data_IF_713351925735
#
_entry.id   IF_713351925735
#
_cell.length_a   1.000
_cell.length_b   1.000
_cell.length_c   1.000
_cell.angle_alpha   90.00
_cell.angle_beta   90.00
_cell.angle_gamma   90.00
#
_symmetry.space_group_name_H-M   'P 1'
#
loop_
_entity.id
_entity.type
_entity.pdbx_description
1 polymer ?
#
# COMPACT_ATOMS: atom_id res chain seq x y z
N UNK A 1 -18.55 0.42 -13.56
CA UNK A 1 -16.54 1.12 -13.57
C UNK A 1 -16.80 0.37 -12.23
N UNK A 2 -15.07 0.39 -12.06
CA UNK A 2 -14.83 -0.39 -10.63
C UNK A 2 -14.44 0.82 -10.04
N UNK A 3 -14.84 0.75 -8.46
CA UNK A 3 -14.52 1.94 -7.29
C UNK A 3 -13.36 1.57 -7.57
N UNK A 4 -12.63 3.18 -7.67
CA UNK A 4 -10.82 3.49 -7.83
C UNK A 4 -10.52 4.09 -5.92
N UNK A 5 -11.81 3.79 -5.41
CA UNK A 5 -11.31 4.93 -3.81
C UNK A 5 -10.12 4.28 -3.47
N UNK A 6 -9.21 5.10 -2.82
CA UNK A 6 -8.24 4.31 -2.15
C UNK A 6 -8.00 3.98 -1.00
N UNK A 7 -7.80 3.08 -0.75
CA UNK A 7 -7.88 2.56 0.75
C UNK A 7 -8.05 3.44 1.90
N UNK A 8 -8.76 3.30 2.68
CA UNK A 8 -8.66 4.39 4.29
C UNK A 8 -7.47 4.08 4.75
N UNK A 9 -7.53 4.61 5.99
CA UNK A 9 -5.93 4.66 6.81
C UNK A 9 -6.05 3.23 7.12
N UNK A 10 -7.41 2.87 7.72
CA UNK A 10 -6.87 1.50 8.75
C UNK A 10 -7.48 0.38 7.76
N UNK A 11 -7.51 0.36 6.75
CA UNK A 11 -8.07 -0.49 5.00
C UNK A 11 -5.94 -0.45 4.39
N UNK A 12 -5.76 0.32 4.94
CA UNK A 12 -4.12 0.47 4.32
C UNK A 12 -3.21 -0.09 5.44
N UNK A 13 -3.26 -0.24 6.94
CA UNK A 13 -2.40 -0.80 7.76
C UNK A 13 -2.85 -2.34 7.47
N UNK A 14 -4.06 -2.98 6.90
CA UNK A 14 -4.34 -4.24 6.61
C UNK A 14 -3.94 -4.35 5.67
N UNK A 15 -3.55 -4.09 4.35
CA UNK A 15 -2.93 -4.25 3.12
C UNK A 15 -1.79 -4.54 3.36
N UNK A 16 -0.75 -3.42 4.48
CA UNK A 16 0.40 -3.63 4.69
C UNK A 16 0.95 -4.83 5.44
N UNK A 17 0.28 -5.40 6.19
CA UNK A 17 0.52 -6.18 7.00
C UNK A 17 0.37 -7.75 6.10
N UNK A 18 -0.71 -7.69 5.23
CA UNK A 18 -0.80 -8.92 4.15
C UNK A 18 0.30 -8.73 2.89
N UNK A 19 0.78 -7.71 2.59
CA UNK A 19 1.77 -7.53 1.29
C UNK A 19 2.93 -7.90 2.30
N UNK A 20 3.29 -8.00 3.52
CA UNK A 20 4.09 -8.05 4.23
C UNK A 20 4.50 -9.59 4.06
N UNK A 21 3.40 -10.11 5.46
CA UNK A 21 2.88 -11.62 5.23
C UNK A 21 2.63 -12.33 4.63
N UNK A 22 1.99 -11.63 3.28
CA UNK A 22 1.46 -12.71 2.36
C UNK A 22 -0.03 -13.68 2.57
N UNK A 23 -0.74 -14.13 2.36
CA UNK A 23 -1.76 -14.48 2.71
C UNK A 23 -1.95 -15.14 4.71
N UNK A 24 -2.94 -14.85 4.65
CA UNK A 24 -3.19 -14.37 6.28
C UNK A 24 -4.47 -14.87 7.11
N UNK A 25 -4.74 -15.79 8.04
CA UNK A 25 -5.73 -15.78 8.70
C UNK A 25 -6.09 -13.89 9.26
N UNK A 26 -7.32 -13.83 9.42
CA UNK A 26 -7.64 -12.52 10.74
C UNK A 26 -6.88 -12.36 11.44
N UNK A 27 -6.80 -13.58 12.32
CA UNK A 27 -6.21 -13.69 13.65
C UNK A 27 -4.46 -13.40 13.42
N UNK A 28 -4.31 -13.56 12.39
CA UNK A 28 -2.64 -13.06 12.13
C UNK A 28 -2.24 -11.66 12.08
N UNK A 29 -3.24 -11.50 11.61
CA UNK A 29 -3.45 -10.36 10.76
C UNK A 29 -3.42 -9.02 12.12
N UNK A 30 -4.45 -9.48 12.89
CA UNK A 30 -5.01 -8.45 13.86
C UNK A 30 -3.68 -8.37 14.94
N UNK A 31 -3.22 -9.49 15.05
CA UNK A 31 -1.71 -9.49 16.55
C UNK A 31 -1.08 -8.64 15.87
N UNK A 32 -0.33 -9.01 14.04
CA UNK A 32 0.46 -8.14 13.62
C UNK A 32 0.57 -6.53 13.92
N UNK A 33 -1.09 -6.40 13.77
CA UNK A 33 -1.54 -4.88 13.98
C UNK A 33 -1.12 -3.98 15.58
N UNK A 34 -1.50 -4.99 16.37
CA UNK A 34 -1.00 -4.61 17.75
C UNK A 34 -2.15 -4.14 18.13
N UNK A 35 -3.36 -3.56 18.09
CA UNK A 35 -4.18 -2.71 18.77
C UNK A 35 -4.93 -3.39 19.40
N UNK A 36 -5.34 -2.51 20.33
CA UNK A 36 -6.23 -2.76 21.20
C UNK A 36 -7.49 -2.61 21.02
N UNK A 37 -8.11 -2.65 19.59
CA UNK A 37 -9.49 -2.96 19.45
C UNK A 37 -9.60 -4.36 18.96
N UNK A 38 -10.39 -5.03 19.18
CA UNK A 38 -10.94 -5.95 19.19
C UNK A 38 -10.88 -6.76 18.59
N UNK A 39 -10.47 -8.37 17.80
CA UNK A 39 -10.46 -9.34 17.24
C UNK A 39 -12.10 -9.03 16.37
N UNK A 40 -13.04 -9.09 16.72
CA UNK A 40 -14.13 -9.04 15.80
C UNK A 40 -14.30 -7.40 14.68
N UNK A 41 -13.77 -6.45 15.80
CA UNK A 41 -13.84 -4.87 14.65
C UNK A 41 -12.37 -5.82 13.60
N UNK A 42 -11.36 -6.39 13.44
CA UNK A 42 -10.70 -6.83 12.14
C UNK A 42 -11.33 -7.55 11.63
N UNK A 43 -11.96 -8.66 11.91
CA UNK A 43 -12.98 -9.40 11.49
C UNK A 43 -13.98 -8.54 10.41
N UNK A 44 -14.72 -7.76 11.13
CA UNK A 44 -15.80 -6.78 10.51
C UNK A 44 -14.59 -6.52 9.08
N UNK A 45 -13.56 -5.96 9.61
CA UNK A 45 -12.94 -4.66 7.95
C UNK A 45 -12.60 -5.48 7.48
N UNK A 46 -12.02 -6.54 7.60
CA UNK A 46 -11.66 -7.85 5.98
C UNK A 46 -12.71 -7.79 5.18
N UNK A 47 -13.60 -8.12 5.88
CA UNK A 47 -14.75 -8.95 5.52
C UNK A 47 -15.56 -8.08 4.68
N UNK A 48 -15.21 -6.61 4.85
CA UNK A 48 -15.82 -5.01 4.12
C UNK A 48 -14.88 -4.94 3.11
N UNK A 49 -13.89 -5.39 3.49
CA UNK A 49 -12.44 -5.15 2.01
C UNK A 49 -13.00 -5.99 1.33
N UNK A 50 -12.99 -7.21 1.78
CA UNK A 50 -13.07 -8.50 0.62
C UNK A 50 -14.71 -8.13 -0.14
N UNK A 51 -15.35 -7.43 0.55
CA UNK A 51 -16.80 -6.85 -0.51
C UNK A 51 -16.63 -6.04 -1.25
N UNK A 52 -15.25 -4.68 -0.94
CA UNK A 52 -14.72 -3.56 -1.61
C UNK A 52 -14.23 -4.51 -2.58
N UNK A 53 -12.96 -5.81 -2.83
CA UNK A 53 -12.45 -5.78 -3.70
C UNK A 53 -11.18 -5.47 -3.18
N UNK A 54 -10.54 -5.01 -1.92
CA UNK A 54 -9.06 -5.29 -1.52
C UNK A 54 -8.76 -6.45 -0.90
N UNK A 55 -9.17 -6.92 -0.70
CA UNK A 55 -8.71 -8.30 -0.49
C UNK A 55 -9.30 -9.77 -0.75
N UNK A 56 -8.82 -10.77 -1.05
CA UNK A 56 -9.82 -12.09 -1.67
C UNK A 56 -9.44 -12.95 -0.51
N UNK A 57 -10.53 -13.69 -0.42
CA UNK A 57 -10.30 -14.05 0.73
C UNK A 57 -10.90 -16.29 0.31
N UNK A 58 -9.74 -16.89 0.52
CA UNK A 58 -9.44 -18.07 0.06
C UNK A 58 -9.90 -19.24 1.15
N UNK A 59 -11.10 -19.98 0.91
CA UNK A 59 -11.52 -20.92 1.60
C UNK A 59 -11.29 -22.74 1.17
N UNK A 60 -9.87 -22.37 0.65
CA UNK A 60 -9.11 -23.69 0.34
C UNK A 60 -8.82 -24.26 1.44
N UNK A 61 -8.36 -23.87 2.91
CA UNK A 61 -8.43 -24.74 3.91
C UNK A 61 -9.94 -24.31 5.01
N UNK A 62 -9.37 -25.30 6.07
CA UNK A 62 -10.37 -24.80 7.29
C UNK A 62 -10.27 -23.35 7.54
N UNK A 63 -9.18 -23.13 7.59
CA UNK A 63 -8.77 -21.48 8.26
C UNK A 63 -8.98 -20.76 6.78
N UNK A 64 -9.63 -19.65 7.06
CA UNK A 64 -10.09 -18.43 6.10
C UNK A 64 -8.56 -17.81 5.75
N UNK A 65 -7.90 -17.95 4.13
CA UNK A 65 -6.94 -17.12 4.33
C UNK A 65 -7.11 -15.71 3.56
N UNK A 66 -6.90 -14.42 3.88
CA UNK A 66 -6.82 -13.25 3.23
C UNK A 66 -5.83 -12.90 2.59
N UNK A 67 -5.60 -12.68 1.25
CA UNK A 67 -4.85 -11.88 0.63
C UNK A 67 -5.14 -10.85 0.13
N UNK A 68 -4.25 -9.68 -0.33
CA UNK A 68 -4.24 -8.30 -0.89
C UNK A 68 -4.68 -8.68 -2.17
N UNK A 69 -5.44 -8.22 -2.76
CA UNK A 69 -6.28 -8.18 -4.26
C UNK A 69 -5.48 -8.29 -5.42
N UNK A 70 -4.21 -6.82 -4.97
CA UNK A 70 -3.57 -6.22 -6.00
C UNK A 70 -2.31 -6.13 -5.39
N UNK A 71 -0.99 -5.81 -6.30
CA UNK A 71 0.29 -5.82 -5.91
C UNK A 71 0.54 -4.65 -5.31
N UNK A 72 1.07 -4.59 -4.37
CA UNK A 72 1.62 -3.35 -3.23
C UNK A 72 2.11 -2.16 -4.03
N UNK A 73 2.71 -2.71 -4.93
CA UNK A 73 3.39 -1.32 -6.24
C UNK A 73 1.95 -0.59 -6.99
N UNK A 74 1.08 -1.65 -7.24
CA UNK A 74 -0.12 -0.93 -7.61
C UNK A 74 -0.61 -0.05 -7.03
N UNK A 75 -0.83 -0.23 -5.57
CA UNK A 75 -2.19 0.34 -4.83
C UNK A 75 -0.99 1.87 -4.18
N UNK A 76 0.56 1.58 -3.78
CA UNK A 76 1.50 2.39 -3.34
C UNK A 76 1.51 3.59 -4.76
N UNK A 77 1.58 3.17 -6.25
CA UNK A 77 1.20 3.86 -6.69
C UNK A 77 -0.11 5.25 -7.13
N UNK A 78 -1.51 4.56 -7.19
CA UNK A 78 -2.71 5.05 -7.04
C UNK A 78 -2.44 6.04 -5.62
N UNK A 79 -1.79 5.69 -4.65
CA UNK A 79 -1.55 6.54 -3.40
C UNK A 79 -0.58 8.06 -3.99
N UNK A 80 0.32 7.42 -4.91
CA UNK A 80 1.00 8.47 -4.89
C UNK A 80 0.15 9.82 -6.20
N UNK A 81 -0.11 9.32 -6.90
CA UNK A 81 -0.56 10.09 -7.60
C UNK A 81 -2.21 10.79 -7.41
N UNK A 82 -2.98 10.00 -6.38
CA UNK A 82 -4.10 10.69 -5.92
C UNK A 82 -3.51 12.41 -4.84
N UNK A 83 -2.17 11.60 -3.63
CA UNK A 83 -1.59 12.82 -2.90
C UNK A 83 -0.75 13.89 -3.48
N UNK A 84 -0.46 13.44 -5.08
CA UNK A 84 0.61 14.39 -5.74
C UNK A 84 -0.61 15.42 -6.83
N UNK A 85 -1.73 14.83 -7.11
CA UNK A 85 -2.66 16.12 -7.39
C UNK A 85 -3.30 16.86 -6.30
N UNK A 86 -3.46 16.11 -4.98
CA UNK A 86 -4.44 16.39 -3.96
C UNK A 86 -3.67 17.92 -3.36
N UNK A 87 -2.07 17.48 -3.54
CA UNK A 87 -1.66 18.23 -2.25
C UNK A 87 -0.52 18.59 -3.23
N UNK A 88 0.06 18.59 -3.96
CA UNK A 88 1.37 18.73 -4.58
C UNK A 88 1.18 19.68 -6.19
N UNK A 89 -0.22 20.04 -6.37
CA UNK A 89 -0.44 20.62 -7.70
C UNK A 89 0.04 19.69 -8.93
N UNK A 90 0.23 18.05 -9.04
CA UNK A 90 0.40 17.23 -9.88
C UNK A 90 1.98 17.17 -10.55
N UNK A 91 3.08 17.53 -9.48
CA UNK A 91 4.09 17.85 -9.06
C UNK A 91 4.80 16.53 -8.94
N UNK A 92 5.48 15.54 -9.31
CA UNK A 92 6.15 14.41 -8.88
C UNK A 92 7.21 15.13 -8.37
N UNK A 93 7.98 16.34 -8.50
CA UNK A 93 9.01 16.93 -8.00
C UNK A 93 8.74 17.34 -6.56
N UNK A 94 7.86 18.42 -6.65
CA UNK A 94 7.42 18.42 -5.28
C UNK A 94 7.07 17.75 -4.17
N UNK A 95 6.44 16.31 -4.90
CA UNK A 95 5.70 15.04 -3.88
C UNK A 95 7.37 14.37 -3.01
N UNK A 96 8.42 14.54 -4.51
CA UNK A 96 9.57 13.83 -3.74
C UNK A 96 10.39 14.96 -3.17
N UNK A 97 10.31 16.28 -3.54
CA UNK A 97 11.17 17.26 -2.24
C UNK A 97 10.38 17.17 -0.76
N UNK A 98 9.35 16.57 -0.70
CA UNK A 98 8.57 16.98 0.42
C UNK A 98 8.58 15.25 1.41
N UNK A 99 8.78 14.18 0.93
CA UNK A 99 9.50 13.18 1.16
C UNK A 99 10.33 13.41 1.87
N UNK A 100 11.88 13.69 0.81
CA UNK A 100 12.79 13.96 1.32
C UNK A 100 13.14 14.62 2.15
N UNK A 101 12.54 15.76 2.17
CA UNK A 101 12.81 16.48 3.41
C UNK A 101 11.87 16.47 4.98
N UNK A 102 11.02 15.91 5.12
CA UNK A 102 9.92 15.25 6.02
C UNK A 102 11.07 14.35 6.59
N UNK A 103 11.78 13.47 5.87
CA UNK A 103 11.96 12.02 6.54
C UNK A 103 13.87 12.08 5.81
N UNK A 104 14.82 11.93 7.06
CA UNK A 104 16.32 11.72 6.70
C UNK A 104 16.25 10.41 5.72
N UNK A 105 17.26 10.61 4.93
CA UNK A 105 17.12 9.03 3.86
C UNK A 105 18.72 8.89 4.67
N UNK A 106 18.72 7.63 4.34
CA UNK A 106 19.84 7.00 4.56
C UNK A 106 21.16 7.08 3.35
N UNK A 107 22.09 7.01 3.14
CA UNK A 107 23.11 7.25 1.94
C UNK A 107 22.78 6.10 1.10
N UNK A 108 21.81 4.70 1.73
CA UNK A 108 22.11 3.59 0.98
C UNK A 108 20.61 3.89 0.38
N UNK A 109 20.02 5.22 0.42
CA UNK A 109 18.49 5.08 -0.09
C UNK A 109 18.38 6.14 -0.63
N UNK A 110 19.59 7.31 -0.41
CA UNK A 110 19.97 8.46 -1.87
C UNK A 110 20.46 8.03 -2.79
N UNK A 111 21.37 6.81 -2.60
CA UNK A 111 21.86 6.32 -3.78
C UNK A 111 20.82 5.43 -4.51
N UNK A 112 19.73 4.80 -4.20
CA UNK A 112 18.97 3.90 -4.38
C UNK A 112 18.62 4.97 -5.49
N UNK A 113 17.70 6.28 -5.04
CA UNK A 113 17.28 7.11 -5.72
C UNK A 113 17.59 8.00 -6.97
N UNK A 114 18.87 7.72 -6.66
CA UNK A 114 19.73 8.32 -7.79
C UNK A 114 19.79 7.45 -9.15
N UNK A 115 19.80 6.34 -8.73
CA UNK A 115 19.65 5.04 -9.42
C UNK A 115 18.14 5.00 -10.45
N UNK A 116 17.29 5.22 -10.01
CA UNK A 116 16.21 4.82 -9.85
C UNK A 116 16.00 6.54 -11.34
N UNK A 117 16.31 7.75 -10.75
CA UNK A 117 16.38 8.75 -11.85
C UNK A 117 17.10 8.40 -12.80
N UNK A 118 18.04 7.79 -12.83
CA UNK A 118 18.82 7.58 -14.13
C UNK A 118 18.25 6.68 -15.23
N UNK A 119 17.37 5.61 -14.57
CA UNK A 119 16.84 4.67 -15.15
C UNK A 119 15.80 5.40 -16.27
N UNK A 120 15.22 6.25 -15.31
CA UNK A 120 13.73 7.34 -15.80
C UNK A 120 14.50 8.16 -16.70
N UNK A 121 15.29 8.64 -16.76
CA UNK A 121 16.01 9.36 -17.58
C UNK A 121 16.73 8.56 -18.78
N UNK A 122 16.90 7.55 -18.60
CA UNK A 122 17.57 6.65 -19.88
C UNK A 122 16.24 6.39 -20.79
N UNK A 123 14.82 6.08 -20.24
CA UNK A 123 13.68 5.83 -20.85
C UNK A 123 13.22 7.16 -21.47
N UNK A 124 13.49 7.91 -21.34
CA UNK A 124 13.14 9.23 -21.83
C UNK A 124 13.64 10.07 -22.80
N UNK A 125 15.01 9.46 -22.64
CA UNK A 125 16.05 9.60 -23.43
C UNK A 125 15.73 9.14 -24.97
N UNK A 126 14.83 7.26 -24.45
CA UNK A 126 15.07 6.32 -25.54
C UNK A 126 14.09 6.63 -26.68
N UNK A 127 13.17 7.92 -26.75
CA UNK A 127 12.33 8.06 -27.17
C UNK A 127 13.16 9.04 -28.66
#
# INVERSE_FOLDING_TARGET
MANHSLPTSGELDILAVLWRLGPSTVREVHEALGKDSGYTSTLKQMQLMAGKGLVVRNERFRSHLYEAATPKEHTQRQIAVDLMKRAFEGSAKNLVLGALSAQPASAADLADIRRMLDQFEKRRGSK
#
